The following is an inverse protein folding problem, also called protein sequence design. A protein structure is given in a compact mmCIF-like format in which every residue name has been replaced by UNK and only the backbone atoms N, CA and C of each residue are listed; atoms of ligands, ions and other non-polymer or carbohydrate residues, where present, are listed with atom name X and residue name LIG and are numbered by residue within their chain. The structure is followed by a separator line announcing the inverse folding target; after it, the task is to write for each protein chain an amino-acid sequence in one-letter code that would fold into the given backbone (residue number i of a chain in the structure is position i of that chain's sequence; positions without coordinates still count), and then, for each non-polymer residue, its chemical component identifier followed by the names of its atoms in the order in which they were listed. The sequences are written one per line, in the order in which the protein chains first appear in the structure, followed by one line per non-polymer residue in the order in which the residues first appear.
data_IF_055080596592
#
_entry.id   IF_055080596592
#
_cell.length_a   1.000
_cell.length_b   1.000
_cell.length_c   1.000
_cell.angle_alpha   90.00
_cell.angle_beta   90.00
_cell.angle_gamma   90.00
#
_symmetry.space_group_name_H-M   'P 1'
#
loop_
_entity.id
_entity.type
_entity.pdbx_description
1 polymer ?
#
# COMPACT_ATOMS: atom_id res chain seq x y z
N UNK A 1 15.77 1.20 1.74
CA UNK A 1 15.13 0.98 2.99
C UNK A 1 15.59 0.30 4.40
N UNK A 2 14.93 0.01 5.55
CA UNK A 2 15.90 -0.72 6.09
C UNK A 2 14.45 -1.75 6.54
N UNK A 3 14.94 -3.27 6.58
CA UNK A 3 14.00 -4.50 6.86
C UNK A 3 14.67 -5.51 7.59
N UNK A 4 13.64 -5.68 8.84
CA UNK A 4 14.33 -6.81 9.96
C UNK A 4 13.37 -7.85 10.21
N UNK A 5 13.34 -8.79 11.32
CA UNK A 5 12.60 -9.15 12.25
C UNK A 5 11.95 -8.25 13.21
N UNK A 6 10.68 -8.53 12.81
CA UNK A 6 9.61 -7.69 13.78
C UNK A 6 10.01 -7.93 15.07
N UNK A 7 9.66 -7.43 16.69
CA UNK A 7 9.00 -7.38 17.91
C UNK A 7 10.66 -7.86 18.12
N UNK A 8 11.77 -6.97 18.17
CA UNK A 8 12.47 -6.80 19.25
C UNK A 8 12.33 -5.86 20.32
N UNK A 9 13.01 -6.09 21.82
CA UNK A 9 12.79 -5.36 23.08
C UNK A 9 12.74 -4.08 22.49
N UNK A 10 13.65 -3.03 21.60
CA UNK A 10 13.56 -1.93 21.45
C UNK A 10 13.97 -1.39 19.91
N UNK A 11 13.49 -0.28 19.41
CA UNK A 11 13.64 0.28 18.44
C UNK A 11 15.00 0.02 17.60
N UNK A 12 16.23 0.24 18.48
CA UNK A 12 17.42 0.70 18.74
C UNK A 12 18.09 -0.92 18.29
N UNK A 13 17.57 -2.19 19.28
CA UNK A 13 17.84 -3.60 18.57
C UNK A 13 17.76 -3.50 17.35
N UNK A 14 16.07 -3.36 16.92
CA UNK A 14 15.79 -3.75 15.53
C UNK A 14 16.40 -2.49 14.73
N UNK A 15 17.01 -1.93 14.30
CA UNK A 15 17.89 -0.77 13.96
C UNK A 15 19.07 -1.91 13.84
N UNK A 16 19.66 -1.93 14.76
CA UNK A 16 21.15 -2.78 15.21
C UNK A 16 21.11 -4.14 13.94
N UNK A 17 19.75 -4.82 14.18
CA UNK A 17 19.87 -6.13 13.39
C UNK A 17 19.25 -5.73 11.91
N UNK A 18 18.62 -4.60 11.58
CA UNK A 18 17.82 -4.41 10.32
C UNK A 18 18.91 -4.57 9.15
N UNK A 19 18.47 -4.98 8.22
CA UNK A 19 19.49 -4.80 6.33
C UNK A 19 19.34 -3.26 6.30
N UNK A 20 19.93 -2.95 5.64
CA UNK A 20 19.72 -1.49 4.51
C UNK A 20 19.44 -2.84 3.02
N UNK A 21 18.50 -2.16 2.83
CA UNK A 21 18.12 -2.62 1.42
C UNK A 21 18.13 -1.52 0.07
N UNK A 22 18.64 -1.37 -0.85
CA UNK A 22 18.85 -0.35 -1.56
C UNK A 22 16.90 0.08 -2.46
N UNK A 23 16.51 0.97 -2.95
CA UNK A 23 15.49 1.09 -3.33
C UNK A 23 14.15 1.62 -2.46
N UNK A 24 13.21 1.91 -3.21
CA UNK A 24 11.85 1.84 -2.72
C UNK A 24 11.36 0.68 -1.81
N UNK A 25 10.69 0.97 -0.47
CA UNK A 25 9.84 -0.05 0.33
C UNK A 25 8.85 -0.56 -0.40
N UNK A 26 8.75 0.14 -1.80
CA UNK A 26 7.01 -0.35 -2.48
C UNK A 26 7.22 -1.50 -2.65
N UNK A 27 8.27 -2.35 -3.26
CA UNK A 27 8.74 -3.30 -3.59
C UNK A 27 8.45 -4.64 -2.53
N UNK A 28 8.73 -4.75 -1.94
CA UNK A 28 8.59 -5.75 -0.30
C UNK A 28 6.94 -5.56 -0.08
N UNK A 29 6.32 -4.78 0.37
CA UNK A 29 4.70 -4.50 0.53
C UNK A 29 3.80 -4.78 -0.30
N UNK A 30 4.77 -4.85 -1.97
CA UNK A 30 3.65 -5.33 -3.03
C UNK A 30 3.49 -6.70 -2.36
N UNK A 31 4.77 -7.53 -2.17
CA UNK A 31 4.95 -8.60 -2.04
C UNK A 31 3.89 -9.77 -1.26
N UNK A 32 4.61 -8.60 -0.10
CA UNK A 32 3.58 -9.10 1.25
C UNK A 32 1.80 -8.55 0.90
N UNK A 33 1.66 -7.77 0.36
CA UNK A 33 0.03 -7.93 -0.22
C UNK A 33 -0.21 -8.93 -1.17
N UNK A 34 0.68 -9.25 -2.60
CA UNK A 34 -0.06 -10.05 -3.00
C UNK A 34 -0.43 -11.24 -2.66
N UNK A 35 0.36 -11.43 -1.72
CA UNK A 35 -0.01 -13.65 -0.73
C UNK A 35 -1.20 -13.10 -0.32
N UNK A 36 -1.94 -11.73 -0.26
CA UNK A 36 -2.79 -11.78 0.70
C UNK A 36 -4.40 -11.16 0.01
N UNK A 37 -4.10 -10.86 -0.86
CA UNK A 37 -5.10 -10.02 -2.24
C UNK A 37 -5.73 -11.50 -2.80
N UNK A 38 -5.85 -12.23 -2.72
CA UNK A 38 -6.64 -13.28 -3.34
C UNK A 38 -5.99 -13.87 -4.83
N UNK A 39 -6.75 -14.30 -5.58
CA UNK A 39 -6.42 -14.91 -6.90
C UNK A 39 -6.83 -13.59 -7.70
N UNK A 40 -5.77 -13.73 -8.90
CA UNK A 40 -5.94 -12.81 -9.58
C UNK A 40 -7.11 -12.97 -10.90
N UNK A 41 -7.86 -11.76 -10.81
CA UNK A 41 -9.50 -12.11 -11.81
C UNK A 41 -9.07 -10.52 -12.65
N UNK A 42 -10.11 -11.03 -14.04
CA UNK A 42 -9.99 -10.04 -14.94
C UNK A 42 -9.99 -8.66 -14.77
N UNK A 43 -9.50 -7.80 -14.93
CA UNK A 43 -10.00 -6.35 -14.20
C UNK A 43 -11.27 -5.66 -14.91
N UNK A 44 -11.88 -5.40 -14.39
CA UNK A 44 -13.41 -4.89 -14.00
C UNK A 44 -13.67 -3.28 -15.50
N UNK A 45 -14.97 -4.10 -16.28
CA UNK A 45 -14.71 -2.87 -17.40
C UNK A 45 -14.73 -1.57 -17.23
N UNK A 46 -15.01 -1.68 -16.26
CA UNK A 46 -16.20 -0.08 -15.89
C UNK A 46 -15.98 0.27 -14.39
N UNK A 47 -15.83 1.71 -13.88
CA UNK A 47 -15.85 1.93 -12.59
C UNK A 47 -17.04 1.91 -11.87
N UNK A 48 -16.99 1.73 -10.84
CA UNK A 48 -18.08 1.98 -9.28
C UNK A 48 -18.83 0.51 -9.65
N UNK A 49 -20.62 1.02 -9.99
CA UNK A 49 -21.63 -0.40 -10.08
C UNK A 49 -22.87 0.70 -10.43
N UNK A 50 -23.87 -0.02 -10.43
CA UNK A 50 -25.42 0.25 -10.81
C UNK A 50 -25.98 0.91 -9.20
N UNK A 51 -25.38 0.56 -8.28
CA UNK A 51 -25.51 0.97 -6.85
C UNK A 51 -24.56 2.13 -6.52
N UNK A 52 -23.80 2.51 -7.15
CA UNK A 52 -22.55 3.30 -6.81
C UNK A 52 -21.64 3.53 -8.25
N UNK A 53 -22.48 4.45 -8.61
CA UNK A 53 -22.08 5.07 -10.10
C UNK A 53 -21.14 5.71 -9.93
N UNK A 54 -20.37 6.07 -10.76
CA UNK A 54 -19.09 7.45 -10.74
C UNK A 54 -19.37 8.65 -10.58
N UNK A 55 -19.36 9.45 -9.90
CA UNK A 55 -19.57 10.75 -9.63
C UNK A 55 -19.11 11.79 -10.28
N UNK A 56 -17.41 11.88 -10.37
CA UNK A 56 -16.67 12.73 -10.32
C UNK A 56 -15.45 12.40 -11.07
N UNK A 57 -14.47 12.50 -11.92
CA UNK A 57 -13.64 11.86 -11.88
C UNK A 57 -12.43 12.52 -10.75
N UNK A 58 -11.54 11.53 -10.77
CA UNK A 58 -10.40 11.53 -9.11
C UNK A 58 -9.28 12.93 -9.71
N UNK A 59 -9.43 13.61 -9.05
CA UNK A 59 -9.30 13.46 -7.28
C UNK A 59 -10.78 13.65 -6.28
N UNK A 60 -11.57 14.57 -7.34
CA UNK A 60 -13.06 14.76 -6.32
C UNK A 60 -12.74 16.17 -6.06
N UNK A 61 -13.71 16.89 -5.26
CA UNK A 61 -13.70 18.03 -5.08
C UNK A 61 -13.21 18.25 -3.55
N UNK A 62 -13.27 17.52 -2.61
CA UNK A 62 -12.31 17.76 -1.52
C UNK A 62 -11.46 18.09 -0.79
N UNK A 63 -10.41 17.50 -1.80
CA UNK A 63 -9.07 17.65 -1.80
C UNK A 63 -8.37 18.96 -2.22
N UNK A 64 -9.24 19.64 -2.48
CA UNK A 64 -9.27 21.00 -3.18
C UNK A 64 -9.93 22.56 -2.49
N UNK A 65 -10.80 21.73 -1.26
CA UNK A 65 -11.33 22.57 -0.21
C UNK A 65 -10.01 23.36 0.12
N UNK A 66 -10.78 24.52 0.98
CA UNK A 66 -9.13 25.65 1.34
C UNK A 66 -9.24 25.38 2.96
N UNK A 67 -8.17 25.15 3.85
CA UNK A 67 -7.83 25.29 4.67
C UNK A 67 -8.63 27.19 5.18
#
# INVERSE_FOLDING_TARGET
YWAGKANLPSADDWFAAAEKRPGSWWSDWIAWLQQRSGERVAAPAALGSKKLPPLAAAPGTYVLEKA
#
